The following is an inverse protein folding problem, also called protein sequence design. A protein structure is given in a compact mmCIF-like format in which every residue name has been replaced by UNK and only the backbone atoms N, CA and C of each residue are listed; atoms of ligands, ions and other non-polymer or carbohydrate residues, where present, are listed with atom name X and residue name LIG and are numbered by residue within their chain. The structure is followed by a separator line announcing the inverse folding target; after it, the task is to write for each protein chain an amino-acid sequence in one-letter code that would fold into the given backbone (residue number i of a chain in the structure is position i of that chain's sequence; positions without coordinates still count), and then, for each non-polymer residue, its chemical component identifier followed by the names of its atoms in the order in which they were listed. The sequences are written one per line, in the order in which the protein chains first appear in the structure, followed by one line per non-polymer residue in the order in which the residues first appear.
data_IF_042908723857
#
_entry.id   IF_042908723857
#
_cell.length_a   1.000
_cell.length_b   1.000
_cell.length_c   1.000
_cell.angle_alpha   90.00
_cell.angle_beta   90.00
_cell.angle_gamma   90.00
#
_symmetry.space_group_name_H-M   'P 1'
#
loop_
_entity.id
_entity.type
_entity.pdbx_description
1 polymer ?
#
# COMPACT_ATOMS: atom_id res chain seq x y z
N UNK A 1 -24.08 -8.22 56.63
CA UNK A 1 -23.65 -7.94 55.66
C UNK A 1 -21.88 -8.19 55.61
N UNK A 2 -21.27 -9.16 54.94
CA UNK A 2 -19.67 -9.23 55.22
C UNK A 2 -19.22 -7.93 54.55
N UNK A 3 -18.02 -7.53 55.60
CA UNK A 3 -17.44 -6.76 54.90
C UNK A 3 -15.96 -6.71 53.66
N UNK A 4 -15.98 -8.70 53.66
CA UNK A 4 -15.41 -8.74 52.37
C UNK A 4 -16.00 -8.90 51.47
N UNK A 5 -17.41 -9.43 51.41
CA UNK A 5 -18.44 -9.39 50.38
C UNK A 5 -18.24 -8.08 49.56
N UNK A 6 -18.62 -7.05 50.50
CA UNK A 6 -18.36 -5.29 49.82
C UNK A 6 -16.81 -4.85 49.10
N UNK A 7 -15.84 -5.65 49.83
CA UNK A 7 -14.94 -5.02 49.08
C UNK A 7 -15.09 -5.67 47.64
N UNK A 8 -15.45 -6.80 48.20
CA UNK A 8 -15.25 -7.61 45.65
C UNK A 8 -16.11 -7.04 45.27
N UNK A 9 -17.22 -6.63 45.55
CA UNK A 9 -18.15 -6.25 44.94
C UNK A 9 -17.68 -4.48 43.99
N UNK A 10 -17.28 -3.85 45.02
CA UNK A 10 -16.15 -2.93 45.02
C UNK A 10 -15.63 -2.46 43.95
N UNK A 11 -14.35 -3.89 44.29
CA UNK A 11 -13.12 -4.42 43.40
C UNK A 11 -13.10 -4.50 41.67
N UNK A 12 -14.59 -5.39 41.77
CA UNK A 12 -15.08 -5.74 40.66
C UNK A 12 -15.71 -4.58 39.50
N UNK A 13 -16.49 -3.48 40.41
CA UNK A 13 -17.26 -2.40 39.77
C UNK A 13 -16.01 -1.85 39.32
N UNK A 14 -14.40 -1.15 40.15
CA UNK A 14 -13.38 -0.70 39.58
C UNK A 14 -12.97 -1.39 38.18
N UNK A 15 -12.67 -2.96 38.39
CA UNK A 15 -12.30 -3.57 36.92
C UNK A 15 -13.10 -3.95 35.95
N UNK A 16 -14.43 -3.67 36.17
CA UNK A 16 -15.44 -3.60 34.92
C UNK A 16 -15.34 -1.67 34.06
N UNK A 17 -15.16 -1.13 35.06
CA UNK A 17 -15.12 0.25 34.27
C UNK A 17 -13.60 0.54 33.70
N UNK A 18 -12.84 0.40 34.63
CA UNK A 18 -11.39 0.54 33.64
C UNK A 18 -11.41 -0.20 32.37
N UNK A 19 -11.86 -1.86 32.11
CA UNK A 19 -11.99 -2.66 30.64
C UNK A 19 -13.09 -1.89 29.84
N UNK A 20 -14.12 -1.26 30.38
CA UNK A 20 -14.79 -0.35 29.32
C UNK A 20 -14.35 0.68 28.92
N UNK A 21 -13.25 1.34 30.16
CA UNK A 21 -12.83 2.52 29.36
C UNK A 21 -11.57 2.21 28.53
N UNK A 22 -10.99 0.99 28.68
CA UNK A 22 -10.10 0.62 28.12
C UNK A 22 -10.44 0.11 26.42
N UNK A 23 -11.55 -0.51 26.51
CA UNK A 23 -12.65 -0.81 25.25
C UNK A 23 -13.03 0.33 24.58
N UNK A 24 -13.08 1.46 25.12
CA UNK A 24 -14.00 2.72 24.65
C UNK A 24 -12.90 3.50 23.49
N UNK A 25 -11.98 3.24 24.22
CA UNK A 25 -10.62 3.67 23.64
C UNK A 25 -10.03 3.26 22.51
N UNK A 26 -10.31 2.24 22.49
CA UNK A 26 -9.52 1.08 21.49
C UNK A 26 -10.80 1.14 19.89
N UNK A 27 -11.84 1.31 20.21
CA UNK A 27 -12.99 1.54 19.52
C UNK A 27 -13.14 3.03 18.63
N UNK A 28 -12.28 4.13 20.11
CA UNK A 28 -12.61 5.45 19.57
C UNK A 28 -11.12 5.43 18.22
N UNK A 29 -10.19 5.08 18.95
CA UNK A 29 -8.33 5.00 17.91
C UNK A 29 -8.87 4.18 16.12
N UNK A 30 -9.87 2.94 16.78
CA UNK A 30 -9.72 2.18 15.50
C UNK A 30 -10.76 3.15 14.70
N UNK A 31 -12.18 3.80 14.93
CA UNK A 31 -12.63 4.86 13.98
C UNK A 31 -11.68 5.80 13.47
N UNK A 32 -11.35 6.11 14.06
CA UNK A 32 -10.11 7.21 13.80
C UNK A 32 -9.38 7.03 12.66
N UNK A 33 -8.53 5.88 12.78
CA UNK A 33 -7.96 5.07 11.93
C UNK A 33 -8.32 4.86 10.73
N UNK A 34 -9.73 4.62 10.41
CA UNK A 34 -10.42 3.77 9.68
C UNK A 34 -11.01 5.46 9.17
N UNK A 35 -11.25 6.47 9.66
CA UNK A 35 -11.54 7.67 9.44
C UNK A 35 -10.32 8.35 8.32
N UNK A 36 -9.59 8.39 8.37
CA UNK A 36 -8.08 8.92 8.12
C UNK A 36 -7.54 8.34 6.45
N UNK A 37 -7.97 7.17 6.89
CA UNK A 37 -7.57 5.98 5.64
C UNK A 37 -8.54 6.26 4.77
N UNK A 38 -9.76 6.66 4.85
CA UNK A 38 -10.38 7.33 3.80
C UNK A 38 -9.87 8.13 2.74
N UNK A 39 -8.70 8.38 2.51
CA UNK A 39 -8.70 9.01 1.02
C UNK A 39 -9.54 8.88 0.14
N UNK A 40 -10.20 10.00 -0.10
CA UNK A 40 -10.76 10.07 -1.13
C UNK A 40 -10.38 10.21 -2.55
N UNK A 41 -9.39 9.16 -3.36
CA UNK A 41 -8.61 9.41 -4.27
C UNK A 41 -9.57 9.97 -5.21
N UNK A 42 -9.14 11.18 -6.16
CA UNK A 42 -9.99 11.36 -7.51
C UNK A 42 -9.37 11.20 -8.64
N UNK A 43 -10.26 9.77 -8.88
CA UNK A 43 -9.75 9.28 -10.51
C UNK A 43 -10.32 9.58 -11.34
N UNK A 44 -9.42 10.02 -12.45
CA UNK A 44 -9.64 10.80 -13.68
C UNK A 44 -9.28 10.11 -15.05
N UNK A 45 -9.85 9.38 -15.54
CA UNK A 45 -9.95 8.52 -16.74
C UNK A 45 -9.68 9.54 -18.14
N UNK A 46 -7.97 9.44 -18.92
CA UNK A 46 -8.02 9.38 -20.13
C UNK A 46 -8.64 8.64 -21.00
N UNK A 47 -9.71 8.90 -21.88
CA UNK A 47 -9.95 8.01 -23.45
C UNK A 47 -9.45 8.18 -24.25
N UNK A 48 -9.45 7.01 -25.43
CA UNK A 48 -9.22 7.46 -26.98
C UNK A 48 -8.76 6.21 -27.50
N UNK A 49 -8.66 6.57 -28.55
CA UNK A 49 -7.80 5.51 -29.85
C UNK A 49 -6.24 5.50 -29.29
N UNK A 50 -5.76 4.11 -29.44
CA UNK A 50 -3.93 4.43 -29.56
C UNK A 50 -3.40 4.99 -30.76
N UNK A 51 -2.01 5.76 -30.26
CA UNK A 51 -1.65 6.88 -30.72
C UNK A 51 -2.04 8.52 -30.89
N UNK A 52 -3.32 8.51 -30.31
CA UNK A 52 -4.08 9.76 -30.13
C UNK A 52 -3.31 10.89 -28.99
N UNK A 53 -2.39 10.55 -28.59
CA UNK A 53 -1.32 11.18 -27.14
C UNK A 53 -1.77 11.44 -26.15
N UNK A 54 -2.57 10.53 -25.86
CA UNK A 54 -3.11 10.70 -24.25
C UNK A 54 -2.08 10.62 -23.57
N UNK A 55 -1.26 9.70 -23.66
CA UNK A 55 -0.22 9.44 -22.36
C UNK A 55 0.94 10.42 -22.61
N UNK A 56 0.94 11.52 -23.43
CA UNK A 56 1.64 12.71 -24.03
C UNK A 56 0.84 13.77 -23.59
N UNK A 57 -0.44 13.49 -23.66
CA UNK A 57 -1.37 14.72 -22.67
C UNK A 57 -1.24 14.60 -21.02
N UNK A 58 -1.28 13.18 -20.21
CA UNK A 58 -1.04 13.25 -19.60
C UNK A 58 0.63 13.28 -18.66
N UNK A 59 1.40 13.01 -19.82
CA UNK A 59 2.58 13.85 -19.54
C UNK A 59 3.19 14.94 -19.40
N UNK A 60 1.94 15.88 -20.32
CA UNK A 60 1.92 17.31 -20.23
C UNK A 60 1.14 17.84 -18.96
N UNK A 61 0.31 17.51 -18.09
CA UNK A 61 -0.97 18.04 -17.30
C UNK A 61 0.20 17.68 -16.04
N UNK A 62 1.20 16.46 -15.81
CA UNK A 62 1.76 16.17 -14.84
C UNK A 62 3.18 17.21 -14.80
N UNK A 63 3.72 17.85 -15.97
CA UNK A 63 5.12 18.61 -15.95
C UNK A 63 5.83 17.86 -15.99
N UNK A 64 5.89 15.88 -16.59
CA UNK A 64 6.70 15.52 -16.74
C UNK A 64 6.72 14.63 -18.74
N UNK A 65 7.92 14.95 -19.05
CA UNK A 65 7.91 14.42 -20.29
C UNK A 65 8.43 12.98 -20.34
N UNK A 66 7.67 12.09 -21.12
CA UNK A 66 7.56 10.74 -21.18
C UNK A 66 7.30 9.78 -19.73
N UNK A 67 6.07 10.41 -19.20
CA UNK A 67 6.02 9.33 -17.96
C UNK A 67 5.60 8.20 -18.13
N UNK A 68 5.25 7.76 -19.22
CA UNK A 68 4.70 6.65 -19.93
C UNK A 68 5.79 6.09 -21.12
N UNK A 69 6.13 4.95 -21.23
CA UNK A 69 7.03 4.87 -22.05
C UNK A 69 5.97 4.91 -23.73
N UNK A 70 6.51 5.56 -24.82
CA UNK A 70 5.85 5.87 -25.95
C UNK A 70 6.07 4.54 -26.51
N UNK A 71 5.26 3.29 -26.38
CA UNK A 71 5.24 2.36 -27.32
C UNK A 71 4.30 2.36 -28.40
N UNK A 72 4.95 2.62 -29.86
CA UNK A 72 4.67 2.51 -30.67
C UNK A 72 4.30 1.20 -31.81
N UNK A 73 4.30 0.01 -30.44
CA UNK A 73 4.02 -1.18 -30.82
C UNK A 73 3.19 -1.75 -29.83
N UNK A 74 2.34 -1.89 -30.30
CA UNK A 74 0.78 -2.75 -29.17
C UNK A 74 0.54 -2.46 -28.05
N UNK A 75 -0.53 -1.85 -27.79
CA UNK A 75 -1.35 -0.99 -26.68
C UNK A 75 -0.35 -1.34 -25.01
N UNK A 76 0.15 -0.02 -24.71
CA UNK A 76 0.87 -0.59 -23.40
C UNK A 76 0.00 0.93 -22.87
N UNK A 77 -0.40 0.33 -21.78
CA UNK A 77 -0.76 1.72 -20.27
C UNK A 77 -0.38 0.85 -19.22
N UNK A 78 0.88 0.92 -18.29
CA UNK A 78 1.09 0.72 -17.68
C UNK A 78 1.75 1.59 -15.86
N UNK A 79 0.34 1.76 -15.29
CA UNK A 79 0.72 2.28 -14.32
C UNK A 79 1.77 2.32 -12.88
N UNK A 80 2.61 2.84 -11.98
CA UNK A 80 2.49 3.85 -11.88
C UNK A 80 3.64 3.71 -10.59
N UNK A 81 4.42 4.83 -10.99
CA UNK A 81 6.26 4.95 -10.17
C UNK A 81 6.18 5.29 -8.73
N UNK A 82 4.95 5.46 -8.17
CA UNK A 82 5.22 6.08 -6.34
C UNK A 82 4.41 5.73 -5.44
N UNK A 83 3.05 4.90 -6.54
CA UNK A 83 2.38 4.25 -5.74
C UNK A 83 3.12 2.46 -5.50
N UNK A 84 4.29 2.11 -5.75
CA UNK A 84 4.48 0.80 -6.58
C UNK A 84 4.95 0.40 -4.86
N UNK A 85 5.86 1.31 -4.67
CA UNK A 85 6.49 0.95 -3.10
C UNK A 85 5.84 1.46 -1.71
N UNK A 86 4.63 1.68 -1.83
CA UNK A 86 3.47 1.91 -0.97
C UNK A 86 2.56 1.14 -0.68
N UNK A 87 2.43 0.64 -2.30
CA UNK A 87 1.41 -1.24 -2.38
C UNK A 87 2.19 -1.81 -1.89
N UNK A 88 3.53 -2.37 -2.31
CA UNK A 88 4.59 -3.10 -1.74
C UNK A 88 4.48 -3.13 0.15
N UNK A 89 4.81 -1.56 0.58
CA UNK A 89 4.36 -1.67 2.04
C UNK A 89 3.15 -2.36 2.72
N UNK A 90 2.25 -1.77 2.23
CA UNK A 90 0.71 -1.49 2.38
C UNK A 90 0.50 -3.69 2.26
N UNK A 91 0.74 -4.51 1.30
CA UNK A 91 0.77 -5.61 0.95
C UNK A 91 2.13 -6.70 2.19
N UNK A 92 3.28 -6.08 2.93
CA UNK A 92 4.09 -6.86 3.67
C UNK A 92 3.48 -6.09 5.17
N UNK A 93 2.49 -5.58 4.88
CA UNK A 93 1.61 -4.99 6.49
C UNK A 93 0.75 -5.88 6.86
N UNK A 94 0.11 -6.41 5.58
CA UNK A 94 -1.02 -7.46 5.47
C UNK A 94 -0.42 -8.44 5.98
N UNK A 95 0.66 -8.82 5.07
CA UNK A 95 1.55 -10.25 5.46
C UNK A 95 2.06 -10.74 6.85
N UNK A 96 2.29 -9.17 7.86
CA UNK A 96 2.81 -9.32 9.46
C UNK A 96 1.99 -9.71 10.52
N UNK A 97 0.42 -9.84 9.89
CA UNK A 97 -0.23 -9.51 10.63
C UNK A 97 -1.37 -10.85 11.12
N UNK A 98 -0.07 -11.22 12.04
CA UNK A 98 -0.31 -12.44 12.88
C UNK A 98 -1.35 -12.33 13.82
N UNK A 99 -2.36 -11.47 14.07
CA UNK A 99 -3.39 -11.79 14.74
C UNK A 99 -4.46 -12.62 14.52
N UNK A 100 -5.56 -13.19 15.24
CA UNK A 100 -6.54 -14.09 15.02
C UNK A 100 -7.93 -14.15 14.01
N UNK A 101 -8.05 -12.55 14.13
CA UNK A 101 -9.21 -11.42 13.63
C UNK A 101 -8.54 -11.56 12.16
N UNK A 102 -7.20 -11.50 11.41
CA UNK A 102 -6.60 -11.27 10.40
C UNK A 102 -7.54 -11.20 9.30
N UNK A 103 -7.72 -10.76 8.31
CA UNK A 103 -8.46 -11.03 6.92
C UNK A 103 -7.53 -11.94 6.06
N UNK A 104 -8.35 -12.97 5.93
CA UNK A 104 -7.40 -14.53 5.06
C UNK A 104 -7.10 -14.02 3.85
N UNK A 105 -8.41 -13.51 3.36
CA UNK A 105 -8.69 -13.21 1.50
C UNK A 105 -7.39 -12.74 1.90
N UNK A 106 -7.16 -11.38 2.33
CA UNK A 106 -6.30 -9.83 2.10
C UNK A 106 -5.02 -10.25 2.16
N UNK A 107 -4.95 -11.75 2.67
CA UNK A 107 -3.29 -12.22 3.21
C UNK A 107 -3.21 -13.30 2.36
N UNK A 108 -4.11 -13.68 1.62
CA UNK A 108 -3.89 -14.75 0.64
C UNK A 108 -4.13 -13.94 -0.82
N UNK A 109 -4.30 -12.90 -0.93
CA UNK A 109 -4.02 -11.96 -2.49
C UNK A 109 -2.98 -11.54 -1.98
N UNK A 110 -2.28 -10.75 -0.97
CA UNK A 110 -0.97 -10.61 -0.16
C UNK A 110 0.26 -11.33 -0.86
N UNK A 111 -0.61 -12.75 -0.48
CA UNK A 111 0.86 -14.00 -1.03
C UNK A 111 0.43 -13.97 -2.23
N UNK A 112 0.07 -14.29 -3.01
CA UNK A 112 -0.01 -14.06 -4.43
C UNK A 112 0.80 -13.39 -5.30
N UNK A 113 0.16 -12.13 -4.87
CA UNK A 113 1.18 -10.67 -5.12
C UNK A 113 2.69 -11.13 -4.93
N UNK A 114 2.86 -10.53 -4.26
CA UNK A 114 4.33 -11.04 -3.68
C UNK A 114 5.25 -11.77 -4.39
N UNK A 115 4.66 -13.41 -3.75
CA UNK A 115 5.18 -14.26 -4.54
C UNK A 115 4.97 -14.48 -6.36
N UNK A 116 4.37 -13.45 -6.81
CA UNK A 116 4.49 -13.19 -8.71
C UNK A 116 5.54 -12.45 -8.75
N UNK A 117 5.95 -11.24 -8.15
CA UNK A 117 6.67 -10.31 -7.78
C UNK A 117 8.05 -10.80 -7.87
N UNK A 118 8.44 -11.12 -7.00
CA UNK A 118 9.72 -11.27 -6.27
C UNK A 118 9.74 -13.64 -6.22
N UNK A 119 9.11 -14.21 -7.03
CA UNK A 119 9.28 -15.66 -6.52
C UNK A 119 8.90 -16.04 -5.42
N UNK A 120 8.90 -17.36 -5.40
CA UNK A 120 8.47 -18.54 -3.87
C UNK A 120 9.61 -17.77 -2.69
N UNK A 121 9.03 -18.02 -1.88
CA UNK A 121 9.36 -17.45 -0.56
C UNK A 121 9.92 -15.77 -0.42
N UNK A 122 8.76 -14.93 -1.28
CA UNK A 122 8.65 -13.83 -0.80
C UNK A 122 7.69 -13.33 -0.04
N UNK A 123 6.96 -13.55 0.35
CA UNK A 123 5.96 -13.67 1.39
C UNK A 123 6.38 -13.82 3.02
N UNK A 124 7.53 -14.28 2.97
CA UNK A 124 8.45 -14.63 4.17
C UNK A 124 9.74 -13.72 4.74
N UNK A 125 9.74 -12.28 3.81
CA UNK A 125 10.53 -11.93 3.85
C UNK A 125 10.34 -10.51 3.99
N UNK A 126 11.08 -9.34 4.65
CA UNK A 126 11.11 -8.13 5.00
C UNK A 126 11.03 -7.26 3.77
N UNK A 127 10.64 -5.67 3.99
CA UNK A 127 10.72 -4.72 2.87
C UNK A 127 12.32 -4.73 2.67
N UNK A 128 13.08 -4.39 3.87
CA UNK A 128 14.79 -4.44 3.62
C UNK A 128 15.34 -5.40 2.82
N UNK A 129 14.77 -7.21 3.24
CA UNK A 129 15.50 -8.24 2.32
C UNK A 129 14.67 -8.40 0.83
N UNK A 130 13.82 -7.82 0.56
CA UNK A 130 13.12 -7.29 -0.89
C UNK A 130 14.10 -6.19 -1.19
N UNK A 131 14.64 -5.33 -1.14
CA UNK A 131 15.02 -4.17 -1.64
C UNK A 131 16.60 -4.38 -1.81
N UNK A 132 17.06 -5.59 -1.31
CA UNK A 132 18.06 -6.09 -1.52
C UNK A 132 17.99 -7.52 -2.83
N UNK A 133 16.63 -7.93 -3.00
CA UNK A 133 17.08 -9.02 -4.16
C UNK A 133 17.35 -7.99 -5.75
N UNK A 134 17.80 -8.76 -6.68
CA UNK A 134 18.43 -8.14 -8.07
C UNK A 134 16.75 -8.18 -8.45
N UNK A 135 15.72 -8.29 -8.31
CA UNK A 135 14.27 -8.21 -8.71
C UNK A 135 13.67 -6.80 -8.68
N UNK A 136 13.84 -6.01 -7.13
CA UNK A 136 13.80 -5.01 -6.67
C UNK A 136 14.48 -3.72 -7.73
N UNK A 137 15.93 -4.12 -7.49
CA UNK A 137 16.73 -3.39 -8.61
C UNK A 137 16.25 -3.18 -9.45
N UNK A 138 15.70 -4.51 -10.59
CA UNK A 138 15.18 -4.40 -11.69
C UNK A 138 13.84 -3.73 -11.76
N UNK A 139 13.34 -3.96 -10.94
CA UNK A 139 11.91 -3.52 -10.89
C UNK A 139 12.10 -1.74 -10.67
N UNK A 140 13.17 -1.34 -9.81
CA UNK A 140 13.17 0.35 -9.37
C UNK A 140 14.06 0.79 -10.58
N UNK A 141 14.84 0.00 -11.75
CA UNK A 141 15.79 0.69 -12.88
C UNK A 141 14.76 0.18 -13.84
N UNK A 142 13.59 -0.12 -14.42
CA UNK A 142 12.69 -0.11 -15.20
C UNK A 142 11.51 1.23 -14.94
N UNK A 143 11.39 1.24 -13.83
CA UNK A 143 10.45 2.49 -13.40
C UNK A 143 11.34 3.54 -13.29
N UNK A 144 12.52 3.68 -12.74
CA UNK A 144 13.59 4.66 -12.87
C UNK A 144 14.32 4.89 -14.51
N UNK A 145 14.64 4.15 -15.33
CA UNK A 145 14.96 3.86 -16.86
C UNK A 145 13.66 4.88 -17.48
N UNK A 146 12.30 4.74 -16.84
CA UNK A 146 11.03 5.31 -17.55
C UNK A 146 11.76 6.78 -17.51
N UNK A 147 12.12 6.92 -15.59
CA UNK A 147 12.21 8.83 -15.15
C UNK A 147 13.61 9.28 -15.80
N UNK A 148 14.65 8.21 -16.50
CA UNK A 148 16.32 8.61 -16.51
C UNK A 148 15.94 9.22 -18.30
N UNK A 149 15.44 8.93 -18.93
CA UNK A 149 15.33 9.23 -20.61
C UNK A 149 15.12 10.55 -20.64
N UNK A 150 15.21 11.41 -19.66
CA UNK A 150 15.13 13.32 -19.08
C UNK A 150 16.25 13.62 -19.72
N UNK A 151 17.60 12.82 -19.45
CA UNK A 151 18.46 13.84 -19.79
C UNK A 151 19.78 13.82 -21.14
N UNK A 152 19.27 12.97 -21.76
CA UNK A 152 19.99 13.19 -23.14
C UNK A 152 18.62 13.26 -24.72
N UNK A 153 18.15 14.53 -24.43
CA UNK A 153 18.13 15.83 -25.74
C UNK A 153 18.35 16.97 -25.31
N UNK A 154 19.58 17.48 -24.75
CA UNK A 154 19.98 18.73 -24.97
C UNK A 154 21.57 18.72 -25.83
N UNK A 155 20.83 18.64 -27.22
CA UNK A 155 21.93 18.77 -28.37
C UNK A 155 21.26 19.53 -29.62
N UNK A 156 22.38 20.83 -29.71
CA UNK A 156 22.14 22.12 -30.58
C UNK A 156 20.78 22.63 -30.88
#
# INVERSE_FOLDING_TARGET
MDIRENAKNIMKRVTDNLHHTISMHNDIISKIYKMNTVNRKTTIGIVGKSGEGKSSLLSAILGKKNLMPSGSFGACTSVVTQEWEKELKDLLTVLSDDSEDRDEDLFEIAVEKITALYGRDADQKTLEELQKDDKYAEIENVITETQNSKKISKSD
#
